data_IF_844162211168
#
_entry.id   IF_844162211168
#
_cell.length_a   1.000
_cell.length_b   1.000
_cell.length_c   1.000
_cell.angle_alpha   90.00
_cell.angle_beta   90.00
_cell.angle_gamma   90.00
#
_symmetry.space_group_name_H-M   'P 1'
#
loop_
_entity.id
_entity.type
_entity.pdbx_description
1 polymer ?
#
# COMPACT_ATOMS: atom_id res chain seq x y z
N UNK A 1 -9.54 -2.52 -11.41
CA UNK A 1 -9.37 -2.02 -10.17
C UNK A 1 -10.54 -1.16 -10.51
N UNK A 2 -12.12 -1.24 -9.80
CA UNK A 2 -13.34 -0.54 -9.78
C UNK A 2 -12.86 1.07 -9.07
N UNK A 3 -12.95 2.01 -10.13
CA UNK A 3 -12.61 3.43 -9.95
C UNK A 3 -13.76 4.06 -9.15
N UNK A 4 -12.98 4.49 -7.95
CA UNK A 4 -13.38 4.98 -6.96
C UNK A 4 -13.58 6.79 -6.95
N UNK A 5 -14.56 6.57 -7.00
CA UNK A 5 -15.22 8.52 -6.92
C UNK A 5 -14.73 9.17 -5.84
N UNK A 6 -13.99 9.80 -5.82
CA UNK A 6 -13.50 10.83 -4.44
C UNK A 6 -13.85 12.01 -4.58
N UNK A 7 -15.41 11.99 -3.62
CA UNK A 7 -16.61 13.45 -3.61
C UNK A 7 -16.13 13.85 -2.48
N UNK A 8 -15.97 13.20 -1.26
CA UNK A 8 -15.28 14.13 -0.25
C UNK A 8 -14.19 13.47 0.79
N UNK A 9 -13.61 14.17 1.93
CA UNK A 9 -12.78 13.64 2.47
C UNK A 9 -12.83 12.33 3.69
N UNK A 10 -14.11 11.87 3.62
CA UNK A 10 -14.89 11.01 4.15
C UNK A 10 -14.42 9.77 2.92
N UNK A 11 -14.76 9.48 1.62
CA UNK A 11 -14.35 8.90 0.71
C UNK A 11 -12.91 8.44 0.94
N UNK A 12 -12.16 9.85 0.79
CA UNK A 12 -10.79 9.89 0.65
C UNK A 12 -10.11 9.20 1.83
N UNK A 13 -10.97 8.99 2.91
CA UNK A 13 -10.56 8.33 3.87
C UNK A 13 -10.66 6.61 3.93
N UNK A 14 -11.56 6.50 3.54
CA UNK A 14 -12.09 4.89 3.13
C UNK A 14 -11.47 4.57 1.91
N UNK A 15 -10.85 4.94 0.71
CA UNK A 15 -9.91 4.48 0.10
C UNK A 15 -8.77 4.70 0.36
N UNK A 16 -8.31 5.18 1.14
CA UNK A 16 -6.94 5.23 2.04
C UNK A 16 -6.82 3.85 2.58
N UNK A 17 -8.08 3.41 2.99
CA UNK A 17 -7.76 2.78 4.33
C UNK A 17 -7.75 1.31 3.70
N UNK A 18 -8.67 1.32 2.32
CA UNK A 18 -9.06 0.25 1.10
C UNK A 18 -7.70 -0.34 0.68
N UNK A 19 -6.49 1.50 -0.18
CA UNK A 19 -5.67 1.11 -0.41
C UNK A 19 -4.54 0.42 0.47
N UNK A 20 -4.18 1.05 1.82
CA UNK A 20 -3.33 0.52 3.17
C UNK A 20 -4.25 -0.77 2.94
N UNK A 21 -4.87 -1.81 3.32
CA UNK A 21 -5.53 -2.69 3.37
C UNK A 21 -4.48 -3.80 2.30
N UNK A 22 -4.98 -3.26 0.98
CA UNK A 22 -4.48 -3.93 -0.42
C UNK A 22 -2.60 -4.25 -0.16
N UNK A 23 -2.00 -3.48 0.34
CA UNK A 23 -0.80 -3.30 0.02
C UNK A 23 -0.39 -4.04 1.35
N UNK A 24 -0.51 -4.36 2.28
CA UNK A 24 -0.75 -5.31 3.42
C UNK A 24 -0.91 -6.55 3.19
N UNK A 25 -1.80 -6.72 2.48
CA UNK A 25 -2.28 -8.33 1.65
C UNK A 25 -1.69 -8.74 0.70
N UNK A 26 -1.44 -7.81 -0.42
CA UNK A 26 0.19 -8.51 -1.12
C UNK A 26 0.97 -8.26 -0.33
N UNK A 27 1.68 -7.27 -0.45
CA UNK A 27 3.46 -7.06 0.33
C UNK A 27 3.80 -7.63 1.53
N UNK A 28 2.84 -7.22 2.46
CA UNK A 28 3.19 -7.83 3.68
C UNK A 28 2.96 -8.58 3.73
N UNK A 29 2.34 -10.13 3.23
CA UNK A 29 2.31 -11.33 3.22
C UNK A 29 3.47 -11.97 2.48
N UNK A 30 3.61 -11.21 1.54
CA UNK A 30 4.72 -12.10 0.43
C UNK A 30 6.18 -11.39 1.83
N UNK A 31 6.25 -10.20 2.54
CA UNK A 31 7.06 -10.30 3.50
C UNK A 31 7.19 -10.94 4.39
N UNK A 32 5.75 -11.68 5.00
CA UNK A 32 6.06 -12.56 5.98
C UNK A 32 6.28 -14.01 5.44
N UNK A 33 5.83 -14.02 4.34
CA UNK A 33 6.54 -15.77 3.79
C UNK A 33 7.84 -15.51 3.66
N UNK A 34 8.54 -14.15 3.11
CA UNK A 34 9.58 -14.84 3.04
C UNK A 34 11.02 -14.60 4.14
N UNK A 35 9.83 -13.67 5.60
CA UNK A 35 10.89 -14.33 7.03
C UNK A 35 9.94 -15.45 6.97
N UNK A 36 9.40 -16.48 6.90
CA UNK A 36 9.06 -17.39 7.57
C UNK A 36 10.14 -18.50 6.60
N UNK A 37 10.38 -18.44 6.12
CA UNK A 37 11.38 -18.99 5.11
C UNK A 37 12.50 -19.15 5.44
N UNK A 38 12.92 -17.83 6.20
CA UNK A 38 14.13 -17.58 6.71
C UNK A 38 15.34 -16.99 5.05
N UNK A 39 14.62 -17.08 4.05
CA UNK A 39 15.12 -16.71 2.87
C UNK A 39 15.39 -14.92 2.68
N UNK A 40 16.93 -14.67 2.86
CA UNK A 40 17.29 -13.24 3.06
C UNK A 40 17.32 -12.67 2.32
N UNK A 41 17.29 -13.42 0.73
CA UNK A 41 17.74 -12.43 0.13
C UNK A 41 16.08 -11.91 -0.68
N UNK A 42 15.03 -13.08 -0.56
CA UNK A 42 13.44 -12.92 -0.79
C UNK A 42 12.96 -11.81 0.37
N UNK A 43 13.88 -12.03 1.75
CA UNK A 43 13.58 -10.98 2.28
C UNK A 43 13.86 -9.49 2.30
N UNK A 44 14.91 -9.07 1.77
CA UNK A 44 15.27 -7.87 1.31
C UNK A 44 14.85 -7.13 0.12
N UNK A 45 14.13 -8.22 -0.60
CA UNK A 45 13.26 -7.80 -2.05
C UNK A 45 11.41 -7.07 -1.39
N UNK A 46 11.66 -8.25 -0.82
CA UNK A 46 10.16 -8.09 -0.63
C UNK A 46 10.00 -6.86 0.73
N UNK A 47 10.75 -6.20 1.53
CA UNK A 47 10.98 -5.54 2.56
C UNK A 47 10.73 -4.26 1.13
N UNK A 48 11.57 -3.77 0.28
CA UNK A 48 12.07 -2.72 -0.31
C UNK A 48 10.72 -2.60 -1.21
N UNK A 49 10.06 -3.80 -1.61
CA UNK A 49 8.93 -3.53 -2.46
C UNK A 49 7.79 -2.98 -1.36
N UNK A 50 7.71 -3.71 0.18
CA UNK A 50 6.64 -3.15 0.97
C UNK A 50 6.92 -1.54 0.96
N UNK A 51 8.19 -1.52 1.53
CA UNK A 51 8.10 -0.09 1.52
C UNK A 51 8.35 1.24 0.36
N UNK A 52 8.46 0.77 -0.66
CA UNK A 52 7.89 1.38 -1.89
C UNK A 52 6.32 1.48 -1.72
N UNK A 53 5.89 0.45 -2.21
CA UNK A 53 4.18 0.36 -2.20
C UNK A 53 3.68 1.46 -0.78
N UNK A 54 4.28 1.45 0.65
CA UNK A 54 3.72 2.67 1.35
C UNK A 54 3.64 3.70 0.85
N UNK A 55 5.01 4.06 0.52
CA UNK A 55 5.61 5.64 0.31
C UNK A 55 4.90 6.14 -1.29
N UNK A 56 4.38 4.94 -2.31
CA UNK A 56 3.81 5.41 -3.24
C UNK A 56 2.16 5.44 -2.83
N UNK A 57 1.90 5.11 -1.73
CA UNK A 57 -0.08 4.95 -1.57
C UNK A 57 0.36 6.74 -1.04
N UNK A 58 1.24 6.70 0.16
CA UNK A 58 1.24 8.16 0.72
C UNK A 58 1.47 9.29 -0.30
N UNK A 59 2.16 9.37 -1.33
CA UNK A 59 2.11 10.09 -2.73
C UNK A 59 1.07 9.72 -3.11
N UNK A 60 0.24 9.28 -3.12
CA UNK A 60 -1.13 9.09 -4.48
C UNK A 60 -2.17 9.87 -3.18
N UNK A 61 -2.39 9.44 -1.27
CA UNK A 61 -3.12 10.50 -0.76
C UNK A 61 -3.08 12.07 -0.75
N UNK A 62 -1.49 12.02 -1.10
CA UNK A 62 -0.81 13.15 -0.75
C UNK A 62 -1.68 14.05 -2.16
N UNK A 63 -1.22 13.93 -3.18
CA UNK A 63 -1.85 14.18 -4.60
C UNK A 63 -3.51 14.29 -4.80
N UNK A 64 -4.35 13.22 -4.38
CA UNK A 64 -5.48 13.37 -4.30
C UNK A 64 -6.10 14.60 -2.97
N UNK A 65 -5.19 15.11 -2.42
CA UNK A 65 -5.82 16.46 -1.58
C UNK A 65 -5.48 17.53 -1.96
N UNK A 66 -4.45 17.78 -3.19
CA UNK A 66 -3.81 18.93 -3.43
C UNK A 66 -4.96 19.02 -4.81
N UNK A 67 -5.48 18.40 -5.69
CA UNK A 67 -6.61 18.37 -6.87
C UNK A 67 -7.86 18.56 -6.27
N UNK A 68 -7.82 18.49 -4.99
CA UNK A 68 -9.36 19.02 -4.28
C UNK A 68 -9.66 20.69 -4.23
#
# INVERSE_FOLDING_TARGET
>A
METVEISNRSDLALWAIQRAQAIVAAEGAAFAMAARDMNEEALAETAAALGKAISDAMLEVFDGLLEE
#
